data_IF_713245129931
#
_entry.id   IF_713245129931
#
_cell.length_a   1.000
_cell.length_b   1.000
_cell.length_c   1.000
_cell.angle_alpha   90.00
_cell.angle_beta   90.00
_cell.angle_gamma   90.00
#
_symmetry.space_group_name_H-M   'P 1'
#
loop_
_entity.id
_entity.type
_entity.pdbx_description
1 polymer ?
#
# COMPACT_ATOMS: atom_id res chain seq x y z
N UNK A 1 6.29 -0.60 20.94
CA UNK A 1 6.06 -0.18 19.90
C UNK A 1 4.86 -0.17 19.33
N UNK A 2 4.25 1.01 18.63
CA UNK A 2 2.89 0.82 18.00
C UNK A 2 3.33 0.12 16.65
N UNK A 3 3.30 -1.21 16.64
CA UNK A 3 3.25 -1.76 15.45
C UNK A 3 2.46 -1.21 14.11
N UNK A 4 3.14 -1.20 12.75
CA UNK A 4 1.98 -0.71 11.77
C UNK A 4 0.78 -1.71 11.56
N UNK A 5 -0.14 -1.11 10.99
CA UNK A 5 -1.70 -1.82 10.91
C UNK A 5 -1.32 -3.03 9.56
N UNK A 6 -0.61 -2.82 9.26
CA UNK A 6 -0.15 -3.75 7.47
C UNK A 6 0.73 -5.19 8.25
N UNK A 7 1.43 -5.01 9.32
CA UNK A 7 2.59 -5.90 9.81
C UNK A 7 1.40 -7.24 10.18
N UNK A 8 0.58 -6.89 10.92
CA UNK A 8 -0.36 -8.21 10.69
C UNK A 8 -1.11 -8.96 9.54
N UNK A 9 -1.33 -8.04 8.81
CA UNK A 9 -1.89 -8.34 6.78
C UNK A 9 -0.82 -9.01 6.37
N UNK A 10 0.77 -8.93 6.18
CA UNK A 10 1.44 -9.53 5.15
C UNK A 10 2.27 -10.36 6.49
N UNK A 11 2.35 -10.38 7.65
CA UNK A 11 2.94 -11.03 8.80
C UNK A 11 4.69 -11.19 8.39
N UNK A 12 5.57 -11.99 8.16
CA UNK A 12 7.03 -11.88 7.47
C UNK A 12 7.54 -11.54 6.25
N UNK A 13 5.97 -11.18 5.40
CA UNK A 13 6.74 -10.64 4.27
C UNK A 13 7.22 -9.06 3.72
N UNK A 14 8.12 -9.11 2.41
CA UNK A 14 8.13 -7.89 2.47
C UNK A 14 7.70 -7.36 0.94
N UNK A 15 6.83 -6.11 1.06
CA UNK A 15 6.66 -6.10 -0.39
C UNK A 15 7.01 -4.30 -0.42
N UNK A 16 7.62 -4.47 -2.05
CA UNK A 16 8.43 -3.03 -2.34
C UNK A 16 7.53 -2.45 -3.69
N UNK A 17 6.83 -1.52 -3.21
CA UNK A 17 5.90 -0.37 -4.09
C UNK A 17 6.91 0.52 -4.74
N UNK A 18 7.30 0.63 -6.42
CA UNK A 18 7.42 1.99 -7.33
C UNK A 18 6.49 2.88 -6.99
N UNK A 19 6.68 4.23 -6.50
CA UNK A 19 6.28 5.56 -6.93
C UNK A 19 6.14 6.57 -6.72
N UNK A 20 6.37 7.18 -8.23
CA UNK A 20 6.80 8.18 -8.68
C UNK A 20 8.42 8.15 -8.74
N UNK A 21 8.81 6.88 -9.26
CA UNK A 21 10.43 7.06 -9.54
C UNK A 21 11.28 6.57 -8.07
N UNK A 22 10.58 6.48 -6.98
CA UNK A 22 10.75 6.16 -5.66
C UNK A 22 10.63 4.83 -5.38
N UNK A 23 10.78 4.02 -4.80
CA UNK A 23 10.91 2.96 -3.88
C UNK A 23 10.63 2.78 -2.83
N UNK A 24 9.35 2.27 -2.23
CA UNK A 24 8.80 2.29 -0.74
C UNK A 24 8.36 0.80 -0.49
N UNK A 25 9.62 -0.06 0.43
CA UNK A 25 9.50 -0.72 1.38
C UNK A 25 8.76 -0.97 2.47
N UNK A 26 7.32 -2.12 2.32
CA UNK A 26 6.89 -2.40 3.52
C UNK A 26 7.20 -3.88 4.03
N UNK A 27 7.24 -3.78 5.42
CA UNK A 27 8.03 -5.47 6.24
C UNK A 27 6.73 -5.02 7.53
N UNK A 28 7.16 -5.94 8.31
CA UNK A 28 6.66 -6.28 9.58
C UNK A 28 7.24 -5.20 10.30
N UNK A 29 8.24 -4.65 9.97
CA UNK A 29 9.11 -3.49 10.95
C UNK A 29 8.53 -2.32 10.43
N UNK A 30 8.08 -2.04 9.49
CA UNK A 30 7.54 -0.49 9.07
C UNK A 30 7.63 -0.26 7.78
N UNK A 31 7.85 0.94 7.58
CA UNK A 31 7.66 1.03 5.79
C UNK A 31 9.11 2.44 6.01
N UNK A 32 9.84 2.20 4.67
CA UNK A 32 11.00 2.99 4.90
C UNK A 32 11.09 3.25 3.06
N UNK A 33 11.40 4.22 2.59
CA UNK A 33 11.82 4.93 1.17
C UNK A 33 13.28 4.07 1.46
N UNK A 34 13.11 3.48 -0.10
CA UNK A 34 14.82 2.95 -0.62
C UNK A 34 15.59 3.49 -1.58
N UNK A 35 16.67 3.65 -2.28
CA UNK A 35 16.87 4.55 -3.43
C UNK A 35 17.19 3.06 -4.55
N UNK A 36 17.55 1.72 -3.87
CA UNK A 36 17.72 1.15 -4.85
C UNK A 36 16.69 -0.43 -5.05
N UNK A 37 15.82 -0.06 -5.84
CA UNK A 37 14.85 -0.69 -6.34
C UNK A 37 14.75 -2.14 -6.46
N UNK A 38 14.47 -3.01 -5.53
CA UNK A 38 14.55 -4.21 -5.79
C UNK A 38 14.13 -4.73 -6.65
N UNK A 39 14.48 -5.87 -7.91
CA UNK A 39 13.97 -6.56 -9.20
C UNK A 39 12.65 -6.80 -9.30
N UNK A 40 11.66 -6.91 -7.66
CA UNK A 40 10.89 -7.71 -8.22
C UNK A 40 9.92 -6.33 -7.43
N UNK A 41 9.81 -5.21 -7.00
CA UNK A 41 9.07 -4.06 -6.99
C UNK A 41 7.73 -3.89 -8.24
N UNK A 42 6.76 -3.66 -6.94
CA UNK A 42 5.45 -3.36 -7.86
C UNK A 42 5.25 -1.97 -8.41
N UNK A 43 5.53 -1.61 -9.50
CA UNK A 43 5.55 -0.19 -10.06
C UNK A 43 3.92 0.24 -10.25
N UNK A 44 3.78 0.89 -9.22
CA UNK A 44 2.61 1.59 -9.58
C UNK A 44 2.26 2.78 -10.55
N UNK A 45 1.11 2.62 -11.50
CA UNK A 45 0.58 3.69 -12.36
C UNK A 45 0.86 5.04 -11.54
N UNK A 46 1.20 5.96 -12.57
CA UNK A 46 0.58 7.32 -11.84
C UNK A 46 -0.30 7.95 -11.63
N UNK A 47 -0.71 8.03 -9.99
CA UNK A 47 -1.91 8.68 -9.08
C UNK A 47 -2.19 7.71 -8.17
N UNK A 48 -1.33 6.35 -8.90
CA UNK A 48 -2.31 5.06 -7.98
C UNK A 48 -1.93 5.19 -5.95
N UNK A 49 -0.76 5.50 -6.07
CA UNK A 49 -0.69 4.97 -4.85
C UNK A 49 -1.22 5.72 -3.55
N UNK A 50 -1.78 6.79 -3.66
CA UNK A 50 -2.91 7.66 -2.84
C UNK A 50 -4.20 6.80 -2.92
N UNK A 51 -4.40 6.25 -3.97
CA UNK A 51 -6.19 5.55 -3.95
C UNK A 51 -5.64 4.05 -2.85
N UNK A 52 -4.83 3.44 -3.64
CA UNK A 52 -4.31 2.44 -2.43
C UNK A 52 -4.15 2.59 -1.10
N UNK A 53 -3.32 3.62 -0.50
CA UNK A 53 -2.81 3.80 0.86
C UNK A 53 -3.96 4.24 1.51
N UNK A 54 -5.16 4.96 0.79
CA UNK A 54 -6.75 5.37 1.17
C UNK A 54 -7.83 4.35 1.23
N UNK A 55 -7.64 3.09 0.76
CA UNK A 55 -8.77 2.44 0.64
C UNK A 55 -9.49 2.89 -0.80
N UNK A 56 -8.97 3.56 -1.59
CA UNK A 56 -10.12 3.68 -2.64
C UNK A 56 -9.81 3.23 -3.90
N UNK A 57 -8.91 2.58 -3.88
CA UNK A 57 -8.53 1.37 -4.83
C UNK A 57 -7.83 0.25 -3.83
N UNK A 58 -8.43 -1.20 -4.65
CA UNK A 58 -7.73 -2.16 -4.62
C UNK A 58 -6.98 -2.48 -5.24
N UNK A 59 -5.99 -3.95 -4.23
CA UNK A 59 -5.32 -4.70 -5.14
C UNK A 59 -5.58 -5.18 -6.57
N UNK A 60 -7.19 -5.93 -6.54
CA UNK A 60 -7.28 -6.12 -7.51
C UNK A 60 -7.81 -5.23 -8.82
N UNK A 61 -8.04 -3.82 -8.24
CA UNK A 61 -8.15 -3.20 -9.45
C UNK A 61 -7.00 -2.71 -9.85
N UNK A 62 -5.53 -2.81 -9.08
CA UNK A 62 -3.91 -2.60 -9.57
C UNK A 62 -4.20 -3.75 -10.82
N UNK A 63 -4.24 -5.16 -10.46
CA UNK A 63 -4.28 -6.12 -11.40
C UNK A 63 -4.94 -5.78 -12.27
N UNK A 64 -6.36 -5.75 -12.82
CA UNK A 64 -6.24 -5.56 -13.54
C UNK A 64 -5.67 -4.12 -14.53
N UNK A 65 -5.50 -2.89 -13.80
CA UNK A 65 -4.24 -1.99 -14.38
C UNK A 65 -3.33 -2.72 -15.10
N UNK A 66 -2.38 -3.32 -14.19
CA UNK A 66 -1.39 -4.07 -14.89
C UNK A 66 -1.25 -4.93 -15.89
N UNK A 67 -2.50 -5.22 -15.98
CA UNK A 67 -2.69 -6.39 -17.17
C UNK A 67 -1.91 -8.00 -16.65
N UNK A 68 -1.37 -8.30 -17.48
CA UNK A 68 -0.88 -9.82 -17.66
C UNK A 68 0.77 -9.73 -17.60
N UNK A 69 1.46 -8.11 -17.67
CA UNK A 69 2.82 -7.66 -17.87
C UNK A 69 3.00 -8.23 -16.41
N UNK A 70 2.57 -7.96 -15.21
CA UNK A 70 3.24 -8.23 -13.64
C UNK A 70 2.95 -9.70 -13.54
N UNK A 71 4.40 -10.66 -14.30
CA UNK A 71 5.00 -11.28 -13.62
C UNK A 71 6.12 -11.30 -11.87
N UNK A 72 4.53 -11.03 -11.29
CA UNK A 72 4.78 -11.40 -9.69
C UNK A 72 5.20 -12.66 -9.37
N UNK A 73 5.63 -12.76 -8.18
CA UNK A 73 5.69 -14.18 -6.81
C UNK A 73 4.06 -14.17 -6.79
N UNK A 74 3.72 -15.40 -6.25
CA UNK A 74 2.68 -15.30 -5.78
C UNK A 74 2.13 -14.86 -3.93
N UNK A 75 3.84 -14.81 -3.27
CA UNK A 75 3.88 -14.07 -2.19
C UNK A 75 3.69 -12.62 -1.99
N UNK A 76 4.23 -12.12 -3.04
CA UNK A 76 3.87 -10.49 -2.91
C UNK A 76 2.59 -10.41 -3.60
N UNK A 77 2.04 -11.01 -4.63
CA UNK A 77 0.56 -11.33 -4.64
C UNK A 77 -0.52 -11.18 -3.52
N UNK A 78 -0.15 -12.04 -3.20
CA UNK A 78 -1.01 -12.50 -1.34
C UNK A 78 -0.64 -11.37 -0.60
N UNK A 79 0.91 -10.94 -0.63
CA UNK A 79 0.74 -9.43 0.45
C UNK A 79 -0.27 -8.01 -0.12
N UNK A 80 -0.18 -8.23 -1.38
CA UNK A 80 -0.96 -6.77 -1.94
C UNK A 80 -2.22 -7.27 -1.71
N UNK A 81 -3.07 -8.19 -1.77
CA UNK A 81 -4.21 -8.42 -1.94
C UNK A 81 -4.41 -8.56 -0.11
N UNK A 82 -3.91 -8.68 0.43
CA UNK A 82 -3.57 -8.69 2.25
C UNK A 82 -3.48 -6.97 2.60
N UNK A 83 -2.68 -6.43 1.94
CA UNK A 83 -2.75 -4.90 2.11
C UNK A 83 -3.82 -4.02 1.27
N UNK A 84 -3.94 -4.26 0.18
CA UNK A 84 -5.43 -3.39 -0.32
C UNK A 84 -5.96 -4.48 -0.39
N UNK A 85 -7.10 -4.47 0.54
CA UNK A 85 -8.18 -5.65 0.43
C UNK A 85 -9.47 -5.01 0.07
N UNK A 86 -10.32 -5.11 -0.04
CA UNK A 86 -11.94 -4.65 -0.32
C UNK A 86 -12.65 -3.99 0.90
N UNK A 87 -11.56 -3.69 1.97
CA UNK A 87 -11.80 -2.69 3.03
C UNK A 87 -12.36 -1.56 2.76
N UNK A 88 -13.50 -1.29 3.31
CA UNK A 88 -14.36 0.23 3.13
C UNK A 88 -13.51 1.65 3.33
N UNK A 89 -13.41 2.61 2.09
CA UNK A 89 -12.19 3.06 2.83
C UNK A 89 -12.22 3.99 4.02
N UNK A 90 -11.37 4.11 4.89
CA UNK A 90 -11.27 3.56 6.12
C UNK A 90 -11.48 5.51 6.17
N UNK A 91 -12.49 6.33 6.29
CA UNK A 91 -12.54 7.76 6.90
C UNK A 91 -12.94 7.65 8.34
N UNK A 92 -11.54 8.09 8.77
CA UNK A 92 -11.98 8.29 10.09
C UNK A 92 -12.31 10.07 10.14
N UNK A 93 -13.62 10.42 10.58
CA UNK A 93 -14.19 11.48 10.61
C UNK A 93 -13.01 12.30 11.91
N UNK A 94 -12.30 13.07 11.76
CA UNK A 94 -11.53 13.43 12.31
C UNK A 94 -12.65 14.83 12.77
N UNK A 95 -13.07 14.96 13.98
CA UNK A 95 -13.74 16.18 14.01
C UNK A 95 -12.62 17.08 14.15
N UNK A 96 -12.24 17.68 13.53
CA UNK A 96 -11.75 19.20 13.93
C UNK A 96 -12.13 20.20 14.53
N UNK A 97 -11.86 20.27 15.96
CA UNK A 97 -12.40 20.65 17.05
C UNK A 97 -13.08 21.83 16.41
N UNK A 98 -14.24 22.00 16.00
CA UNK A 98 -14.78 23.68 16.03
C UNK A 98 -15.01 24.41 17.43
N UNK A 99 -13.68 24.89 17.70
CA UNK A 99 -13.43 25.93 18.56
C UNK A 99 -13.93 27.01 17.69
N UNK A 100 -15.22 26.82 17.86
CA UNK A 100 -15.96 28.01 18.01
C UNK A 100 -16.05 28.86 18.86
N UNK A 101 -15.02 29.57 18.99
CA UNK A 101 -15.04 31.09 20.12
C UNK A 101 -16.13 31.57 20.49
N UNK A 102 -17.23 31.52 21.01
CA UNK A 102 -17.84 32.17 22.00
C UNK A 102 -18.73 31.70 23.19
#
# INVERSE_FOLDING_TARGET
>A
ALRAWWSSAIGDASVALGIDGRCLVLDAEGARWVDDAPANQVVLPGGWAPGLLTGQRTARELWLELGECAMLDEETRRALDALFTDAPAHWSYAPVYELADE
#
